data_IF_517948513305
#
_entry.id   IF_517948513305
#
_cell.length_a   1.000
_cell.length_b   1.000
_cell.length_c   1.000
_cell.angle_alpha   90.00
_cell.angle_beta   90.00
_cell.angle_gamma   90.00
#
_symmetry.space_group_name_H-M   'P 1'
#
loop_
_entity.id
_entity.type
_entity.pdbx_description
1 polymer ?
#
# COMPACT_ATOMS: atom_id res chain seq x y z
N UNK A 1 42.55 -5.21 -4.53
CA UNK A 1 42.71 -4.80 -2.63
C UNK A 1 43.96 -3.70 -2.91
N UNK A 2 43.70 -2.34 -3.60
CA UNK A 2 44.87 -1.56 -3.29
C UNK A 2 44.22 -0.20 -2.16
N UNK A 3 43.19 -0.34 -1.78
CA UNK A 3 42.65 0.91 -0.95
C UNK A 3 42.21 0.16 0.03
N UNK A 4 42.29 0.37 1.64
CA UNK A 4 41.92 0.20 2.90
C UNK A 4 40.23 0.83 2.80
N UNK A 5 39.70 1.19 2.06
CA UNK A 5 38.64 1.86 1.75
C UNK A 5 37.44 1.26 2.01
N UNK A 6 37.02 1.18 3.29
CA UNK A 6 35.45 0.27 3.59
C UNK A 6 34.20 1.50 2.97
N UNK A 7 33.54 0.58 1.78
CA UNK A 7 32.85 1.71 1.86
C UNK A 7 31.67 1.63 1.87
N UNK A 8 30.94 1.68 3.06
CA UNK A 8 29.78 1.20 3.32
C UNK A 8 28.68 1.22 2.60
N UNK A 9 27.93 0.44 2.21
CA UNK A 9 26.49 -0.09 1.23
C UNK A 9 25.71 1.01 2.07
N UNK A 10 24.94 2.18 1.90
CA UNK A 10 23.88 2.50 2.32
C UNK A 10 22.72 1.72 1.60
N UNK A 11 22.06 1.55 2.06
CA UNK A 11 21.16 0.86 2.23
C UNK A 11 19.86 1.99 1.71
N UNK A 12 20.22 2.29 1.03
CA UNK A 12 19.33 3.06 0.33
C UNK A 12 17.98 2.20 0.08
N UNK A 13 16.69 2.06 0.76
CA UNK A 13 16.16 1.92 0.07
C UNK A 13 15.45 2.93 -1.08
N UNK A 14 15.64 2.07 -2.32
CA UNK A 14 14.92 2.35 -3.80
C UNK A 14 13.86 2.38 -3.69
N UNK A 15 13.33 3.26 -3.23
CA UNK A 15 11.32 3.50 -3.80
C UNK A 15 11.04 3.08 -4.79
N UNK A 16 11.75 3.30 -6.27
CA UNK A 16 11.45 2.34 -7.46
C UNK A 16 11.12 1.31 -7.28
N UNK A 17 12.43 0.20 -6.99
CA UNK A 17 12.30 -1.29 -6.82
C UNK A 17 11.25 -1.51 -5.71
N UNK A 18 10.52 -0.93 -4.91
CA UNK A 18 9.27 -1.22 -4.35
C UNK A 18 8.42 -0.94 -4.71
N UNK A 19 8.02 0.17 -5.50
CA UNK A 19 7.00 0.45 -6.38
C UNK A 19 7.20 -0.71 -7.76
N UNK A 20 8.01 -1.11 -7.84
CA UNK A 20 8.14 -2.64 -9.10
C UNK A 20 7.61 -3.36 -8.23
N UNK A 21 8.55 -4.04 -6.84
CA UNK A 21 7.64 -5.30 -6.00
C UNK A 21 6.02 -5.03 -5.66
N UNK A 22 6.07 -4.13 -5.33
CA UNK A 22 4.32 -3.84 -5.20
C UNK A 22 3.41 -4.17 -6.78
N UNK A 23 4.14 -3.16 -7.67
CA UNK A 23 3.09 -3.26 -8.91
C UNK A 23 3.41 -5.05 -9.49
N UNK A 24 3.94 -5.80 -9.46
CA UNK A 24 4.16 -7.42 -9.78
C UNK A 24 3.28 -7.73 -8.79
N UNK A 25 3.66 -7.74 -7.22
CA UNK A 25 2.50 -8.52 -6.28
C UNK A 25 0.78 -7.98 -6.78
N UNK A 26 0.54 -7.10 -6.85
CA UNK A 26 -0.89 -6.51 -6.84
C UNK A 26 -1.32 -7.21 -8.67
N UNK A 27 -0.52 -7.08 -9.71
CA UNK A 27 -0.70 -7.73 -10.96
C UNK A 27 -0.78 -9.43 -11.16
N UNK A 28 0.13 -10.34 -9.84
CA UNK A 28 0.08 -11.43 -9.96
C UNK A 28 -1.40 -11.72 -9.01
N UNK A 29 -1.71 -11.00 -8.07
CA UNK A 29 -2.86 -11.31 -7.23
C UNK A 29 -4.20 -10.74 -7.66
N UNK A 30 -4.01 -9.79 -9.03
CA UNK A 30 -5.69 -9.47 -9.73
C UNK A 30 -5.81 -10.84 -10.19
N UNK A 31 -5.37 -11.53 -10.58
CA UNK A 31 -5.85 -12.63 -11.24
C UNK A 31 -5.91 -13.25 -12.18
N UNK A 32 -4.73 -12.10 -12.97
CA UNK A 32 -4.48 -12.05 -14.68
C UNK A 32 -3.11 -13.24 -14.49
N UNK A 33 -3.03 -13.24 -15.77
CA UNK A 33 -2.60 -14.91 -15.83
C UNK A 33 -1.30 -14.67 -17.18
N UNK A 34 -1.38 -13.52 -17.71
CA UNK A 34 -0.63 -13.18 -19.08
C UNK A 34 0.85 -11.95 -18.33
N UNK A 35 1.17 -12.76 -17.56
CA UNK A 35 2.49 -12.32 -16.38
C UNK A 35 3.87 -13.09 -16.46
N UNK A 36 5.01 -12.42 -17.01
CA UNK A 36 6.21 -13.29 -16.69
C UNK A 36 6.74 -12.59 -15.51
N UNK A 37 7.37 -12.66 -14.88
CA UNK A 37 8.38 -12.08 -13.88
C UNK A 37 9.35 -12.36 -13.89
N UNK A 38 10.70 -11.41 -14.33
CA UNK A 38 12.01 -11.53 -14.01
C UNK A 38 12.41 -10.67 -12.61
N UNK A 39 13.24 -11.38 -12.14
CA UNK A 39 13.60 -10.73 -10.86
C UNK A 39 15.59 -11.12 -10.53
N UNK A 40 15.91 -10.91 -9.50
CA UNK A 40 17.12 -11.17 -8.88
C UNK A 40 16.43 -11.98 -7.79
N UNK A 41 17.55 -13.33 -7.53
CA UNK A 41 16.84 -14.45 -6.11
C UNK A 41 16.65 -13.11 -4.79
N UNK A 42 17.20 -12.25 -4.44
CA UNK A 42 16.91 -10.94 -3.63
C UNK A 42 15.41 -10.90 -3.13
N UNK A 43 14.92 -11.05 -4.45
CA UNK A 43 13.08 -11.04 -4.10
C UNK A 43 12.62 -11.91 -3.64
N UNK A 44 13.30 -13.40 -3.20
CA UNK A 44 12.33 -14.35 -2.35
C UNK A 44 12.60 -14.06 -0.98
N UNK A 45 13.36 -13.24 -0.33
CA UNK A 45 13.62 -12.57 0.58
C UNK A 45 12.96 -11.15 0.92
N UNK A 46 12.08 -11.47 2.44
CA UNK A 46 11.09 -10.51 2.76
C UNK A 46 9.94 -10.41 1.93
N UNK A 47 9.17 -10.88 1.76
CA UNK A 47 8.09 -11.05 0.68
C UNK A 47 7.08 -11.35 2.40
N UNK A 48 6.24 -10.67 1.54
CA UNK A 48 5.13 -10.26 2.72
C UNK A 48 3.82 -11.58 2.45
N UNK A 49 3.25 -11.63 3.50
CA UNK A 49 1.96 -13.07 3.43
C UNK A 49 0.88 -12.83 2.31
N UNK A 50 0.80 -13.27 1.26
CA UNK A 50 0.36 -12.82 0.13
C UNK A 50 -1.43 -12.93 0.43
N UNK A 51 -1.69 -14.08 1.54
CA UNK A 51 -3.39 -13.68 2.12
C UNK A 51 -3.22 -12.61 2.52
N UNK A 52 -2.69 -12.55 3.57
CA UNK A 52 -2.81 -11.05 4.20
C UNK A 52 -2.85 -9.75 3.19
N UNK A 53 -1.92 -9.75 2.59
CA UNK A 53 -1.93 -8.95 1.24
C UNK A 53 -3.23 -8.70 0.64
N UNK A 54 -3.49 -10.19 0.06
CA UNK A 54 -4.98 -10.06 -0.41
C UNK A 54 -6.65 -9.65 -0.07
N UNK A 55 -6.44 -10.17 1.15
CA UNK A 55 -7.15 -9.59 2.37
C UNK A 55 -6.91 -8.20 2.73
N UNK A 56 -6.79 -7.23 2.36
CA UNK A 56 -6.38 -5.83 2.77
C UNK A 56 -6.63 -5.20 1.39
N UNK A 57 -6.89 -5.53 0.09
CA UNK A 57 -7.61 -5.62 -1.02
C UNK A 57 -8.99 -4.54 -0.68
N UNK A 58 -8.85 -3.37 -1.50
CA UNK A 58 -10.09 -2.02 -1.03
C UNK A 58 -10.65 -2.53 -2.26
N UNK A 59 -12.25 -2.60 -2.34
CA UNK A 59 -12.57 -2.91 -3.58
C UNK A 59 -13.92 -1.40 -3.43
N UNK A 60 -13.92 -0.48 -4.28
CA UNK A 60 -15.23 0.28 -4.49
C UNK A 60 -15.63 0.04 -5.40
N UNK A 61 -17.17 1.08 -5.71
CA UNK A 61 -17.53 1.36 -6.96
C UNK A 61 -18.82 2.12 -6.52
N UNK A 62 -19.02 2.54 -7.68
CA UNK A 62 -20.11 4.03 -8.06
C UNK A 62 -21.18 3.37 -7.56
N UNK A 63 -22.05 3.63 -6.72
CA UNK A 63 -23.98 3.98 -5.73
C UNK A 63 -23.42 2.61 -5.25
N UNK A 64 -21.86 2.00 -4.82
CA UNK A 64 -21.60 1.45 -3.53
C UNK A 64 -22.08 2.41 -2.17
N UNK A 65 -23.05 1.90 -1.13
CA UNK A 65 -23.05 2.75 0.05
C UNK A 65 -21.84 2.05 1.14
N UNK A 66 -20.70 3.19 1.48
CA UNK A 66 -19.63 2.87 2.49
C UNK A 66 -19.71 3.88 3.16
N UNK A 67 -19.63 3.90 4.62
CA UNK A 67 -19.47 5.04 5.40
C UNK A 67 -17.82 5.48 5.64
N UNK A 68 -17.52 6.56 5.00
CA UNK A 68 -16.39 7.32 4.83
C UNK A 68 -15.24 6.80 5.81
N UNK A 69 -15.46 7.06 6.97
CA UNK A 69 -14.62 7.03 8.30
C UNK A 69 -14.18 5.34 7.93
N UNK A 70 -14.98 4.33 7.56
CA UNK A 70 -14.69 3.04 7.18
C UNK A 70 -13.65 2.86 6.44
N UNK A 71 -14.43 3.64 5.29
CA UNK A 71 -13.04 3.80 3.92
C UNK A 71 -11.75 3.89 4.51
N UNK A 72 -11.29 5.48 5.18
CA UNK A 72 -10.06 5.90 5.26
C UNK A 72 -9.38 4.63 6.81
N UNK A 73 -10.41 4.13 7.27
CA UNK A 73 -9.38 3.17 8.38
C UNK A 73 -9.45 1.38 7.70
N UNK A 74 -10.13 1.43 6.57
CA UNK A 74 -9.26 -0.37 5.37
C UNK A 74 -8.48 0.89 5.09
N UNK A 75 -8.14 1.60 3.99
CA UNK A 75 -7.02 2.54 4.07
C UNK A 75 -5.63 2.40 5.06
N UNK A 76 -5.88 3.01 6.44
CA UNK A 76 -4.88 3.17 7.22
C UNK A 76 -4.76 1.68 7.38
N UNK A 77 -5.51 0.27 7.49
CA UNK A 77 -5.19 -1.09 8.01
C UNK A 77 -4.29 -1.59 6.72
N UNK A 78 -4.65 -1.09 5.37
CA UNK A 78 -3.73 -0.89 4.24
C UNK A 78 -2.76 -0.82 3.99
N UNK A 79 -2.12 -0.23 5.16
CA UNK A 79 -0.79 0.58 5.25
C UNK A 79 -0.45 2.05 4.56
N UNK A 80 -1.85 2.66 3.84
CA UNK A 80 -1.52 4.12 3.31
C UNK A 80 -1.33 4.92 5.05
N UNK A 81 -1.14 5.85 4.47
CA UNK A 81 -0.90 7.03 5.38
C UNK A 81 -1.50 8.14 5.18
N UNK A 82 -2.15 9.20 6.18
CA UNK A 82 -3.04 10.24 5.70
C UNK A 82 -2.31 10.94 5.74
N UNK A 83 -1.79 12.14 4.56
CA UNK A 83 -1.37 13.43 4.79
C UNK A 83 -1.75 15.00 3.44
N UNK A 84 -2.52 15.56 3.97
CA UNK A 84 -3.10 16.42 3.63
C UNK A 84 -2.21 17.62 2.92
N UNK A 85 -1.06 17.58 3.08
CA UNK A 85 -0.49 18.67 2.11
C UNK A 85 1.39 17.78 1.41
N UNK A 86 1.72 16.67 1.87
CA UNK A 86 2.76 16.27 1.08
C UNK A 86 1.77 14.68 0.49
N UNK A 87 1.38 15.08 -0.42
CA UNK A 87 0.57 13.94 -1.07
C UNK A 87 1.62 13.03 -2.25
N UNK A 88 2.45 12.16 -1.98
CA UNK A 88 3.05 11.31 -2.29
C UNK A 88 2.55 9.62 -2.36
N UNK A 89 3.62 8.73 -3.31
CA UNK A 89 3.08 7.32 -3.33
C UNK A 89 3.08 6.87 -1.95
N UNK A 90 1.82 6.00 -1.62
CA UNK A 90 1.24 5.48 -0.39
C UNK A 90 0.16 5.96 0.49
N UNK A 91 -0.15 7.25 -0.02
CA UNK A 91 -0.71 7.96 0.69
C UNK A 91 -2.20 8.53 0.27
N UNK A 92 -2.97 8.93 1.33
CA UNK A 92 -4.32 9.40 1.12
C UNK A 92 -4.15 11.23 1.73
N UNK A 93 -5.54 11.70 1.09
CA UNK A 93 -5.52 13.15 1.67
C UNK A 93 -7.52 13.20 1.42
N UNK A 94 -7.80 13.77 2.49
CA UNK A 94 -9.49 13.74 2.92
C UNK A 94 -9.71 15.26 2.32
N UNK A 95 -10.67 16.07 1.67
CA UNK A 95 -10.93 17.74 1.62
C UNK A 95 -12.20 17.34 1.41
N UNK A 96 -13.31 18.02 2.36
CA UNK A 96 -14.59 17.94 2.18
C UNK A 96 -15.33 16.09 1.77
N UNK A 97 -16.35 15.96 1.45
CA UNK A 97 -16.30 14.35 0.67
C UNK A 97 -15.44 13.90 -0.50
N UNK A 98 -14.77 14.28 -0.73
CA UNK A 98 -13.60 14.11 -1.70
C UNK A 98 -12.04 13.62 -0.60
N UNK A 99 -12.62 12.12 -1.25
CA UNK A 99 -10.96 11.17 -0.99
C UNK A 99 -9.95 11.13 -1.98
N UNK A 100 -8.52 11.88 -1.92
CA UNK A 100 -7.89 11.29 -3.40
C UNK A 100 -7.16 10.41 -2.80
N UNK A 101 -6.80 9.18 -3.36
CA UNK A 101 -5.99 8.23 -2.92
C UNK A 101 -4.33 7.98 -4.15
N UNK A 102 -3.22 8.32 -3.40
CA UNK A 102 -1.86 7.61 -4.27
C UNK A 102 -1.29 6.33 -4.30
N UNK A 103 -1.57 5.80 -4.60
CA UNK A 103 -1.24 4.08 -4.43
C UNK A 103 0.52 4.05 -4.59
N UNK A 104 1.06 3.08 -3.75
CA UNK A 104 2.54 3.26 -3.75
C UNK A 104 2.90 2.36 -5.29
N UNK A 105 2.33 1.80 -6.12
CA UNK A 105 2.37 0.67 -6.86
C UNK A 105 2.38 1.68 -8.15
N UNK A 106 1.83 2.42 -8.56
CA UNK A 106 1.02 3.27 -9.20
C UNK A 106 1.48 5.19 -9.87
N UNK A 107 1.94 5.65 -10.72
CA UNK A 107 1.71 6.44 -10.53
C UNK A 107 0.46 7.96 -10.92
N UNK A 108 -0.43 6.89 -11.13
CA UNK A 108 -1.53 7.82 -11.57
C UNK A 108 -2.24 7.45 -9.71
N UNK A 109 -3.19 8.52 -9.77
CA UNK A 109 -4.00 8.85 -8.29
C UNK A 109 -5.56 8.74 -8.72
N UNK A 110 -5.68 8.37 -7.51
CA UNK A 110 -7.49 7.99 -7.80
C UNK A 110 -8.11 9.17 -7.01
N UNK A 111 -9.26 9.79 -7.58
CA UNK A 111 -10.44 10.53 -6.75
C UNK A 111 -11.56 9.96 -6.48
N UNK A 112 -12.23 9.73 -5.24
CA UNK A 112 -13.44 9.25 -4.63
C UNK A 112 -13.97 10.58 -3.92
N UNK A 113 -15.42 10.69 -4.58
CA UNK A 113 -16.08 11.29 -4.19
C UNK A 113 -17.53 10.90 -4.04
N UNK A 114 -17.74 11.39 -2.55
CA UNK A 114 -18.74 10.49 -2.05
C UNK A 114 -20.19 11.51 -1.82
N UNK A 115 -21.31 11.56 -2.04
CA UNK A 115 -22.26 12.03 -1.42
C UNK A 115 -22.78 11.44 -0.15
N UNK A 116 -23.07 11.80 0.88
CA UNK A 116 -23.16 11.25 2.06
C UNK A 116 -22.67 9.86 2.53
N UNK A 117 -22.98 8.58 2.38
CA UNK A 117 -22.51 7.09 2.69
C UNK A 117 -22.69 6.82 1.37
N UNK A 118 -22.59 7.42 0.30
CA UNK A 118 -22.88 6.81 -1.23
C UNK A 118 -21.75 7.39 -1.99
N UNK A 119 -20.90 6.29 -2.73
CA UNK A 119 -19.69 7.00 -3.47
C UNK A 119 -20.26 7.52 -4.94
N UNK A 120 -20.50 8.62 -5.37
CA UNK A 120 -21.53 9.17 -6.59
C UNK A 120 -20.39 9.30 -7.75
N UNK A 121 -18.49 9.54 -7.51
CA UNK A 121 -17.54 9.53 -8.47
C UNK A 121 -16.56 8.93 -8.36
N UNK A 122 -15.43 8.19 -9.47
CA UNK A 122 -14.62 7.60 -9.37
C UNK A 122 -13.69 8.23 -10.32
N UNK A 123 -12.62 8.86 -9.86
CA UNK A 123 -11.54 9.45 -11.52
C UNK A 123 -10.41 9.10 -11.06
N UNK A 124 -9.42 8.47 -12.53
CA UNK A 124 -7.91 8.86 -12.24
C UNK A 124 -7.33 10.34 -12.37
N UNK A 125 -6.41 10.50 -12.08
CA UNK A 125 -5.80 11.89 -12.18
C UNK A 125 -4.16 12.19 -12.01
N UNK A 126 -3.57 12.42 -12.74
CA UNK A 126 -2.30 12.96 -12.47
C UNK A 126 -1.80 13.47 -11.19
N UNK A 127 -1.16 13.50 -10.04
CA UNK A 127 -1.03 14.07 -8.77
C UNK A 127 -0.46 15.35 -9.11
N UNK A 128 0.36 15.45 -10.34
CA UNK A 128 1.65 16.55 -10.19
C UNK A 128 0.86 17.53 -10.55
N UNK A 129 -0.12 17.70 -12.02
CA UNK A 129 -0.84 18.26 -12.90
C UNK A 129 -2.51 18.48 -12.16
N UNK A 130 -2.75 17.89 -11.63
CA UNK A 130 -4.41 17.98 -10.92
C UNK A 130 -5.09 17.16 -11.95
N UNK A 131 -4.87 17.07 -13.40
CA UNK A 131 -5.24 16.92 -14.21
C UNK A 131 -6.00 15.14 -14.45
N UNK A 132 -7.92 15.42 -14.65
CA UNK A 132 -8.51 14.14 -14.75
C UNK A 132 -7.86 13.02 -16.06
N UNK A 133 -7.69 12.00 -16.18
CA UNK A 133 -7.33 10.73 -16.78
C UNK A 133 -8.21 10.58 -17.21
N UNK A 134 -9.82 9.95 -16.78
CA UNK A 134 -10.39 8.69 -16.64
C UNK A 134 -11.52 8.59 -15.57
N UNK A 135 -13.03 8.42 -16.05
CA UNK A 135 -13.67 8.17 -14.69
C UNK A 135 -13.93 6.67 -14.86
N UNK A 136 -14.06 5.83 -13.68
CA UNK A 136 -13.83 4.44 -13.78
C UNK A 136 -15.18 4.59 -12.51
N UNK A 137 -16.14 3.10 -13.02
CA UNK A 137 -17.37 2.51 -12.34
C UNK A 137 -16.80 1.67 -10.99
N UNK A 138 -15.64 1.61 -11.13
CA UNK A 138 -14.91 0.75 -10.29
C UNK A 138 -13.28 0.95 -9.68
N UNK A 139 -13.04 1.18 -8.43
CA UNK A 139 -11.49 0.44 -7.88
C UNK A 139 -11.54 0.11 -7.67
N UNK A 140 -10.31 -1.07 -7.89
CA UNK A 140 -9.48 -1.70 -6.82
C UNK A 140 -8.16 -1.22 -5.95
N UNK A 141 -7.95 -1.16 -4.60
CA UNK A 141 -6.70 -0.32 -4.17
C UNK A 141 -6.06 -1.91 -3.89
N UNK A 142 -5.00 -2.19 -3.89
CA UNK A 142 -3.98 -3.05 -3.16
C UNK A 142 -3.07 -1.86 -1.70
N UNK A 143 -2.82 -2.97 -0.83
CA UNK A 143 -1.95 -2.11 -0.13
C UNK A 143 -0.82 -1.53 -0.45
N UNK A 144 -0.30 -0.71 0.57
CA UNK A 144 0.61 0.40 0.09
C UNK A 144 2.20 -0.28 0.34
N UNK A 145 2.06 -1.19 1.49
CA UNK A 145 3.19 -2.05 1.81
C UNK A 145 3.03 -3.67 1.30
N UNK A 146 4.03 -4.61 0.99
CA UNK A 146 3.74 -5.95 0.73
C UNK A 146 3.54 -6.69 2.21
N UNK A 147 4.09 -5.97 3.56
CA UNK A 147 4.36 -6.43 4.59
C UNK A 147 2.87 -6.34 5.59
N UNK A 148 1.90 -5.49 5.03
CA UNK A 148 0.54 -5.51 5.51
C UNK A 148 0.17 -6.80 6.24
N UNK A 149 -0.27 -7.09 7.59
CA UNK A 149 -0.71 -7.90 8.05
C UNK A 149 -1.39 -7.83 8.90
N UNK A 150 -2.60 -8.76 9.63
CA UNK A 150 -3.80 -8.67 10.30
C UNK A 150 -3.13 -8.32 11.77
N UNK A 151 -4.29 -7.67 12.34
CA UNK A 151 -3.69 -7.22 13.97
C UNK A 151 -3.68 -8.34 15.20
N UNK A 152 -4.39 -9.02 14.94
CA UNK A 152 -3.98 -10.48 15.56
C UNK A 152 -2.45 -11.07 15.60
N UNK A 153 -2.14 -11.29 14.32
CA UNK A 153 -0.60 -11.62 13.98
C UNK A 153 0.28 -10.70 14.61
N UNK A 154 0.19 -9.33 14.60
CA UNK A 154 0.90 -8.20 15.22
C UNK A 154 0.94 -8.40 16.78
N UNK A 155 -0.37 -8.49 17.26
CA UNK A 155 -0.61 -8.88 18.77
C UNK A 155 0.22 -10.08 19.16
N UNK A 156 0.38 -10.93 18.91
CA UNK A 156 0.95 -12.43 18.62
C UNK A 156 2.22 -12.23 18.40
N UNK A 157 2.60 -11.66 17.27
CA UNK A 157 4.28 -11.29 17.53
C UNK A 157 5.00 -10.44 18.52
N UNK A 158 3.73 -9.74 19.06
CA UNK A 158 4.74 -8.67 19.95
C UNK A 158 4.63 -9.53 21.61
N UNK A 159 3.30 -10.41 21.68
CA UNK A 159 3.54 -11.04 23.31
C UNK A 159 5.01 -12.10 22.57
N UNK A 160 4.90 -12.53 21.84
CA UNK A 160 6.22 -13.33 21.16
C UNK A 160 7.53 -12.72 21.65
N UNK A 161 7.94 -11.12 21.14
CA UNK A 161 8.93 -10.61 21.53
C UNK A 161 8.69 -10.17 22.68
N UNK A 162 7.96 -9.70 23.53
CA UNK A 162 8.11 -9.65 24.93
C UNK A 162 8.61 -10.80 25.60
N UNK A 163 7.91 -12.12 25.55
CA UNK A 163 8.15 -13.05 26.09
C UNK A 163 10.00 -13.45 26.09
N UNK A 164 10.44 -13.21 24.47
CA UNK A 164 11.69 -13.28 24.48
C UNK A 164 12.63 -12.29 25.22
N UNK A 165 12.20 -11.29 25.25
CA UNK A 165 12.92 -10.68 26.05
C UNK A 165 12.93 -10.60 27.49
N UNK A 166 12.05 -11.32 28.46
CA UNK A 166 11.66 -11.27 29.61
C UNK A 166 12.78 -12.75 30.04
N UNK A 167 13.07 -13.80 28.83
CA UNK A 167 13.98 -14.48 28.62
C UNK A 167 15.61 -14.02 28.63
N UNK A 168 15.51 -12.99 27.85
CA UNK A 168 17.27 -12.73 27.69
C UNK A 168 17.52 -11.81 28.45
N UNK A 169 16.50 -11.31 29.50
CA UNK A 169 17.27 -10.45 30.77
C UNK A 169 17.19 -11.04 32.02
N UNK A 170 16.46 -11.89 32.11
CA UNK A 170 16.97 -13.25 32.99
C UNK A 170 18.39 -13.65 33.08
N UNK A 171 19.13 -13.56 32.08
CA UNK A 171 20.30 -14.59 31.83
C UNK A 171 21.02 -13.17 32.07
#
# INVERSE_FOLDING_TARGET
PQTNTYIEKDLSINDEIEKLRLSTTSSLLSGRRDIIVVSSVSCIYGIGNPDDFSNNVISVEIGKKINRDDLLRQLSDSLYSRNDIDFTHGKFRVKGDTLDVFPAYSDIAYRIIFWDDEIEEIDSFNPITGSRIESLSSLTLFPANIFVTSKDKIKTATNDIQLDMFKQVEY
#
